data_IF_762726359739
#
_entry.id   IF_762726359739
#
_cell.length_a   1.000
_cell.length_b   1.000
_cell.length_c   1.000
_cell.angle_alpha   90.00
_cell.angle_beta   90.00
_cell.angle_gamma   90.00
#
_symmetry.space_group_name_H-M   'P 1'
#
loop_
_entity.id
_entity.type
_entity.pdbx_description
1 polymer ?
#
# COMPACT_ATOMS: atom_id res chain seq x y z
N UNK A 1 -15.05 -6.02 -3.84
CA UNK A 1 -13.85 -5.61 -2.61
C UNK A 1 -12.92 -5.24 -3.38
N UNK A 2 -12.07 -4.31 -2.91
CA UNK A 2 -11.01 -3.84 -4.23
C UNK A 2 -10.20 -4.68 -3.87
N UNK A 3 -9.50 -4.75 -5.03
CA UNK A 3 -8.48 -5.55 -4.95
C UNK A 3 -6.80 -4.60 -5.64
N UNK A 4 -7.80 -3.93 -6.05
CA UNK A 4 -6.15 -2.76 -6.40
C UNK A 4 -6.66 -1.45 -6.08
N UNK A 5 -5.27 -0.17 -5.88
CA UNK A 5 -5.69 0.85 -6.15
C UNK A 5 -4.64 1.91 -6.59
N UNK A 6 -5.02 2.76 -6.91
CA UNK A 6 -3.36 3.92 -7.22
C UNK A 6 -3.36 4.91 -6.68
N UNK A 7 -1.73 4.65 -6.68
CA UNK A 7 -1.40 6.16 -5.43
C UNK A 7 -1.26 7.11 -5.87
N UNK A 8 -1.82 8.22 -4.56
CA UNK A 8 -2.37 9.68 -4.82
C UNK A 8 -1.18 10.40 -4.79
N UNK A 9 -0.53 10.16 -3.22
CA UNK A 9 0.42 10.69 -2.85
C UNK A 9 0.71 9.86 -1.74
N UNK A 10 2.44 10.60 -1.49
CA UNK A 10 3.21 10.03 -0.31
C UNK A 10 3.71 10.81 0.56
N UNK A 11 3.37 10.22 1.93
CA UNK A 11 4.11 10.93 2.90
C UNK A 11 4.56 10.40 3.93
N UNK A 12 4.77 11.21 5.08
CA UNK A 12 5.81 10.22 6.39
C UNK A 12 4.73 10.87 7.26
N UNK A 13 4.01 10.03 7.96
CA UNK A 13 3.62 10.47 9.58
C UNK A 13 4.15 10.10 11.10
N UNK A 14 5.06 11.21 11.25
CA UNK A 14 5.27 11.05 12.45
C UNK A 14 4.32 11.37 13.69
N UNK A 15 4.48 9.50 14.44
CA UNK A 15 3.18 9.80 15.44
C UNK A 15 3.35 8.12 16.00
N UNK A 16 3.08 8.14 17.30
CA UNK A 16 3.33 6.53 18.44
C UNK A 16 4.12 6.76 19.50
N UNK A 17 4.03 6.21 20.39
CA UNK A 17 4.65 6.32 21.53
C UNK A 17 6.47 6.13 21.62
N UNK A 18 6.36 5.60 20.36
CA UNK A 18 8.09 5.21 19.58
C UNK A 18 8.90 6.12 19.04
N UNK A 19 7.94 6.91 18.49
CA UNK A 19 8.75 8.72 17.56
C UNK A 19 8.99 7.87 15.77
N UNK A 20 8.79 6.84 15.33
CA UNK A 20 9.27 6.19 14.42
C UNK A 20 8.63 6.79 13.57
N UNK A 21 9.74 7.29 12.76
CA UNK A 21 8.92 8.09 11.41
C UNK A 21 8.19 6.39 10.08
N UNK A 22 7.34 6.74 9.93
CA UNK A 22 6.23 5.98 9.29
C UNK A 22 6.28 6.43 7.46
N UNK A 23 6.15 5.43 6.82
CA UNK A 23 5.97 6.04 5.44
C UNK A 23 4.78 5.78 5.28
N UNK A 24 3.57 6.61 4.79
CA UNK A 24 2.62 6.38 4.70
C UNK A 24 1.90 6.69 3.17
N UNK A 25 1.02 5.76 2.02
CA UNK A 25 0.57 6.45 0.93
C UNK A 25 -0.99 6.10 1.01
N UNK A 26 -1.45 7.35 0.12
CA UNK A 26 -3.05 7.39 0.56
C UNK A 26 -3.18 7.14 -1.59
N UNK A 27 -4.54 5.95 -1.41
CA UNK A 27 -4.81 5.42 -2.43
C UNK A 27 -5.65 5.47 -3.25
N UNK A 28 -6.29 5.46 -3.99
CA UNK A 28 -8.14 5.02 -5.12
C UNK A 28 -8.01 3.96 -5.79
N UNK A 29 -9.36 3.40 -4.74
CA UNK A 29 -9.88 2.06 -5.21
C UNK A 29 -10.24 2.00 -6.84
N UNK A 30 -9.35 1.09 -7.65
CA UNK A 30 -9.84 1.11 -9.13
C UNK A 30 -11.28 0.48 -9.04
N UNK A 31 -12.20 0.19 -8.38
CA UNK A 31 -13.40 -0.47 -8.91
C UNK A 31 -14.21 0.84 -8.29
N UNK A 32 -14.44 0.73 -7.08
CA UNK A 32 -15.62 1.16 -5.73
C UNK A 32 -15.06 3.04 -5.68
N UNK A 33 -13.88 3.56 -6.25
CA UNK A 33 -13.21 4.49 -6.27
C UNK A 33 -12.75 4.71 -4.28
N UNK A 34 -12.93 3.94 -3.91
CA UNK A 34 -12.55 3.55 -2.32
C UNK A 34 -11.39 4.67 -1.27
N UNK A 35 -11.26 5.59 -1.12
CA UNK A 35 -10.00 6.24 -0.51
C UNK A 35 -9.37 5.20 0.76
N UNK A 36 -7.84 5.13 0.60
CA UNK A 36 -7.16 4.22 1.67
C UNK A 36 -5.88 5.21 2.00
N UNK A 37 -5.67 4.84 2.97
CA UNK A 37 -4.51 4.77 3.75
C UNK A 37 -3.75 3.47 3.58
N UNK A 38 -2.41 3.09 3.43
CA UNK A 38 -1.49 2.49 3.44
C UNK A 38 -0.17 2.29 4.08
N UNK A 39 0.08 1.48 4.38
CA UNK A 39 1.70 1.34 5.07
C UNK A 39 2.45 0.49 3.43
N UNK A 40 3.23 0.85 3.48
CA UNK A 40 4.22 0.71 2.69
C UNK A 40 5.09 -0.57 2.97
N UNK A 41 5.07 -1.42 2.49
CA UNK A 41 6.26 -2.59 3.00
C UNK A 41 7.35 -1.92 3.17
N UNK A 42 8.65 -2.66 4.19
CA UNK A 42 9.87 -1.56 4.15
C UNK A 42 10.54 -2.42 2.95
N UNK A 43 11.25 -0.84 2.41
CA UNK A 43 12.08 -0.84 1.36
C UNK A 43 11.16 -1.09 -0.25
N UNK A 44 9.69 -0.71 -0.15
CA UNK A 44 8.90 -0.83 -1.14
C UNK A 44 9.20 0.59 -2.04
N UNK A 45 9.02 0.27 -3.44
CA UNK A 45 9.10 1.24 -4.54
C UNK A 45 7.82 1.85 -4.60
N UNK A 46 7.56 2.60 -3.91
CA UNK A 46 6.34 3.31 -4.52
C UNK A 46 6.18 4.69 -5.05
N UNK A 47 5.26 4.92 -6.10
CA UNK A 47 5.65 6.27 -6.95
C UNK A 47 4.16 6.86 -6.76
N UNK A 48 3.78 8.15 -6.90
CA UNK A 48 2.53 8.77 -7.55
C UNK A 48 1.98 7.94 -8.64
N UNK A 49 0.63 7.75 -8.92
CA UNK A 49 0.10 7.04 -9.62
C UNK A 49 0.05 5.61 -10.21
N UNK A 50 1.42 4.92 -9.24
CA UNK A 50 1.28 3.23 -9.43
C UNK A 50 0.12 2.71 -8.91
N UNK A 51 0.06 1.67 -9.47
CA UNK A 51 -1.17 0.34 -9.51
C UNK A 51 -0.62 -0.44 -8.53
N UNK A 52 -1.37 -0.46 -7.46
CA UNK A 52 -0.76 -1.61 -6.09
C UNK A 52 -1.81 -2.60 -6.17
N UNK A 53 -1.59 -3.22 -5.85
CA UNK A 53 -2.90 -4.35 -5.18
C UNK A 53 -2.61 -4.64 -3.53
N UNK A 54 -4.21 -4.16 -2.92
CA UNK A 54 -4.74 -4.39 -1.55
C UNK A 54 -5.30 -5.31 -1.30
N UNK A 55 -5.43 -6.32 -2.02
CA UNK A 55 -6.94 -7.58 -1.97
C UNK A 55 -5.84 -8.19 -0.81
N UNK A 56 -6.60 -9.08 -0.01
CA UNK A 56 -6.42 -10.19 1.49
C UNK A 56 -5.54 -11.30 0.75
N UNK A 57 -5.68 -11.87 -0.98
CA UNK A 57 -5.18 -12.79 -1.69
C UNK A 57 -3.60 -12.38 -1.61
N UNK A 58 -2.49 -11.85 -1.49
CA UNK A 58 -1.63 -11.28 -1.51
C UNK A 58 -0.64 -12.38 -0.53
N UNK A 59 -1.07 -13.17 -0.10
CA UNK A 59 -0.24 -14.17 0.81
C UNK A 59 -0.24 -15.80 0.17
N UNK A 60 -0.80 -15.90 -1.16
CA UNK A 60 -0.14 -17.12 -1.88
C UNK A 60 0.62 -17.00 -2.26
N UNK A 61 1.91 -17.60 -1.24
CA UNK A 61 2.97 -17.94 -1.95
C UNK A 61 3.37 -18.58 -3.02
N UNK A 62 4.35 -17.85 -4.02
CA UNK A 62 4.23 -19.05 -5.31
C UNK A 62 5.03 -19.81 -4.65
N UNK A 63 5.16 -21.49 -4.68
CA UNK A 63 5.88 -21.70 -4.26
C UNK A 63 6.92 -21.97 -4.79
N UNK A 64 8.29 -21.43 -4.55
CA UNK A 64 9.46 -22.24 -5.31
C UNK A 64 9.95 -23.63 -6.02
N UNK A 65 9.12 -23.78 -7.02
CA UNK A 65 9.46 -24.82 -7.62
C UNK A 65 9.64 -24.79 -9.14
N UNK A 66 11.30 -24.87 -8.95
CA UNK A 66 12.14 -25.73 -9.97
C UNK A 66 13.40 -24.95 -10.33
#
# INVERSE_FOLDING_TARGET
MEDYAYILDIGTITGGRDRREQRVAFALGDTDFKLFELVPKDNAAINIGDRVYIGKEARREIPSTM
#
